data_IF_693169931667
#
_entry.id   IF_693169931667
#
_cell.length_a   1.000
_cell.length_b   1.000
_cell.length_c   1.000
_cell.angle_alpha   90.00
_cell.angle_beta   90.00
_cell.angle_gamma   90.00
#
_symmetry.space_group_name_H-M   'P 1'
#
loop_
_entity.id
_entity.type
_entity.pdbx_description
1 polymer ?
#
# COMPACT_ATOMS: atom_id res chain seq x y z
N UNK A 1 -3.65 17.61 0.95
CA UNK A 1 -3.82 16.30 0.89
C UNK A 1 -2.59 14.95 1.41
N UNK A 2 -2.68 14.36 2.04
CA UNK A 2 -1.51 13.26 2.17
C UNK A 2 -1.67 12.56 1.17
N UNK A 3 0.08 12.75 0.33
CA UNK A 3 0.41 12.52 -1.02
C UNK A 3 0.56 11.17 -1.35
N UNK A 4 1.17 10.34 -0.50
CA UNK A 4 0.98 9.08 -0.79
C UNK A 4 -0.14 8.13 -0.30
N UNK A 5 -1.03 7.06 -1.43
CA UNK A 5 -1.82 6.48 -1.25
C UNK A 5 -2.01 5.21 -1.94
N UNK A 6 -2.65 4.00 -1.98
CA UNK A 6 -3.44 3.08 -2.52
C UNK A 6 -4.99 3.27 -2.48
N UNK A 7 -5.27 3.39 -3.64
CA UNK A 7 -7.14 3.35 -3.31
C UNK A 7 -7.46 2.09 -4.27
N UNK A 8 -8.58 1.84 -4.09
CA UNK A 8 -9.45 1.17 -4.35
C UNK A 8 -10.87 1.31 -5.22
N UNK A 9 -11.14 1.31 -5.53
CA UNK A 9 -11.92 2.02 -7.49
C UNK A 9 -12.75 1.27 -8.38
N UNK A 10 -13.58 1.39 -8.98
CA UNK A 10 -14.38 0.70 -10.07
C UNK A 10 -13.78 0.52 -11.52
N UNK A 11 -13.08 -0.37 -11.97
CA UNK A 11 -12.82 -0.40 -13.32
C UNK A 11 -12.73 0.62 -14.32
N UNK A 12 -14.12 0.85 -14.15
CA UNK A 12 -15.12 1.93 -15.14
C UNK A 12 -14.15 3.31 -15.08
N UNK A 13 -13.79 3.62 -14.37
CA UNK A 13 -12.85 4.93 -13.91
C UNK A 13 -11.87 5.19 -14.25
N UNK A 14 -11.11 4.41 -14.89
CA UNK A 14 -9.92 4.18 -15.67
C UNK A 14 -9.24 5.17 -16.25
N UNK A 15 -10.44 5.80 -17.62
CA UNK A 15 -10.44 6.77 -17.90
C UNK A 15 -10.28 8.42 -17.32
N UNK A 16 -10.66 8.07 -16.20
CA UNK A 16 -10.84 9.48 -15.36
C UNK A 16 -9.28 9.64 -14.48
N UNK A 17 -8.78 8.21 -14.02
CA UNK A 17 -7.64 8.27 -13.29
C UNK A 17 -6.64 8.69 -14.65
N UNK A 18 -7.16 8.08 -16.05
CA UNK A 18 -5.74 8.83 -16.73
C UNK A 18 -6.00 10.42 -17.25
N UNK A 19 -7.29 10.69 -16.93
CA UNK A 19 -7.48 12.52 -17.34
C UNK A 19 -6.38 13.27 -15.96
N UNK A 20 -6.27 13.04 -14.52
CA UNK A 20 -6.21 13.21 -13.53
C UNK A 20 -4.63 13.25 -13.55
N UNK A 21 -4.08 11.95 -14.39
CA UNK A 21 -2.78 11.20 -14.05
C UNK A 21 -1.63 12.09 -15.44
N UNK A 22 -2.44 12.85 -16.10
CA UNK A 22 -1.69 13.43 -17.45
C UNK A 22 -0.16 14.06 -17.33
N UNK A 23 -0.20 14.51 -16.10
CA UNK A 23 1.44 14.92 -15.73
C UNK A 23 1.82 14.20 -14.80
N UNK A 24 1.49 13.10 -14.29
CA UNK A 24 2.26 11.68 -13.53
C UNK A 24 2.92 10.86 -14.58
N UNK A 25 3.47 10.04 -14.38
CA UNK A 25 4.28 8.97 -14.99
C UNK A 25 3.52 8.46 -14.41
N UNK A 26 2.50 7.11 -15.66
CA UNK A 26 1.72 6.33 -15.57
C UNK A 26 2.71 5.01 -15.74
N UNK A 27 2.08 3.80 -14.91
CA UNK A 27 2.19 2.60 -15.17
C UNK A 27 1.42 1.88 -15.04
N UNK A 28 0.45 1.25 -15.78
CA UNK A 28 -0.60 0.27 -16.47
C UNK A 28 -0.17 -0.95 -16.54
N UNK A 29 -0.29 -2.02 -15.46
CA UNK A 29 -0.35 -3.05 -15.62
C UNK A 29 -1.58 -4.01 -16.19
N UNK A 30 -2.47 -3.49 -16.24
CA UNK A 30 -3.63 -3.99 -16.34
C UNK A 30 -3.97 -5.30 -15.53
N UNK A 31 -4.08 -6.31 -16.49
CA UNK A 31 -4.69 -7.82 -15.73
C UNK A 31 -2.99 -8.93 -15.83
N UNK A 32 -2.15 -8.15 -16.39
CA UNK A 32 -0.82 -8.52 -16.83
C UNK A 32 -0.22 -9.94 -15.46
N UNK A 33 -0.43 -8.53 -14.34
CA UNK A 33 0.05 -9.67 -13.03
C UNK A 33 -0.58 -10.83 -12.20
N UNK A 34 0.16 -11.90 -12.63
CA UNK A 34 -0.07 -13.18 -12.67
C UNK A 34 0.56 -13.56 -11.53
N UNK A 35 2.05 -13.18 -10.58
CA UNK A 35 2.85 -13.02 -9.61
C UNK A 35 3.55 -12.50 -9.50
N UNK A 36 4.50 -12.21 -8.40
CA UNK A 36 5.58 -10.96 -8.12
C UNK A 36 6.67 -11.23 -9.31
N UNK A 37 6.74 -11.98 -10.18
CA UNK A 37 8.01 -12.22 -11.26
C UNK A 37 7.07 -11.22 -12.04
N UNK A 38 6.14 -11.00 -12.59
CA UNK A 38 5.64 -10.80 -13.61
C UNK A 38 5.54 -8.98 -12.98
N UNK A 39 5.24 -8.47 -12.25
CA UNK A 39 5.48 -7.29 -11.34
C UNK A 39 6.17 -6.66 -11.50
N UNK A 40 7.82 -7.32 -10.88
CA UNK A 40 8.80 -6.77 -11.06
C UNK A 40 9.17 -6.48 -12.67
N UNK A 41 8.89 -7.27 -14.08
CA UNK A 41 9.60 -7.26 -14.97
C UNK A 41 8.84 -6.53 -15.17
N UNK A 42 7.54 -5.80 -14.98
CA UNK A 42 7.17 -4.67 -15.62
C UNK A 42 7.61 -3.13 -15.14
N UNK A 43 8.04 -3.47 -13.65
CA UNK A 43 8.25 -2.33 -13.58
C UNK A 43 10.21 -2.00 -13.54
N UNK A 44 10.81 -3.17 -13.19
CA UNK A 44 12.39 -3.20 -13.66
C UNK A 44 12.16 -2.31 -15.17
N UNK A 45 11.29 -2.97 -16.58
CA UNK A 45 11.53 -2.40 -17.81
C UNK A 45 11.48 -0.66 -18.05
N UNK A 46 11.06 -0.45 -16.71
CA UNK A 46 10.53 1.14 -16.85
C UNK A 46 11.15 2.42 -16.14
N UNK A 47 12.02 1.60 -14.95
CA UNK A 47 12.94 2.71 -13.96
C UNK A 47 13.89 1.58 -13.43
N UNK A 48 14.49 0.46 -14.51
CA UNK A 48 15.85 -0.01 -13.79
C UNK A 48 16.94 0.81 -15.25
N UNK A 49 17.11 1.97 -14.71
CA UNK A 49 18.08 3.11 -14.76
C UNK A 49 19.04 2.32 -14.81
N UNK A 50 19.76 2.24 -14.30
CA UNK A 50 21.23 1.71 -13.60
C UNK A 50 21.94 0.02 -14.22
N UNK A 51 20.61 -0.65 -14.65
CA UNK A 51 20.74 -2.04 -15.04
C UNK A 51 20.89 -2.94 -13.56
N UNK A 52 20.56 -2.50 -12.58
CA UNK A 52 20.70 -3.67 -11.48
C UNK A 52 20.55 -4.88 -11.45
N UNK A 53 19.59 -5.65 -12.46
CA UNK A 53 19.51 -6.74 -13.02
C UNK A 53 20.77 -7.50 -13.30
N UNK A 54 21.63 -6.71 -14.31
CA UNK A 54 22.19 -7.50 -14.71
C UNK A 54 23.60 -7.29 -14.01
N UNK A 55 23.57 -6.90 -12.63
CA UNK A 55 24.74 -6.74 -11.82
C UNK A 55 24.35 -7.83 -10.66
N UNK A 56 22.93 -8.09 -10.35
CA UNK A 56 22.71 -8.11 -9.05
C UNK A 56 21.42 -9.38 -9.52
N UNK A 57 21.34 -9.58 -10.55
CA UNK A 57 20.30 -10.67 -11.09
C UNK A 57 18.83 -10.20 -10.33
N UNK A 58 17.81 -10.79 -10.30
CA UNK A 58 16.36 -11.02 -10.31
C UNK A 58 16.05 -10.95 -8.37
N UNK A 59 15.79 -9.98 -7.58
CA UNK A 59 15.24 -10.66 -6.43
C UNK A 59 14.90 -9.31 -5.70
N UNK A 60 14.32 -10.01 -4.45
CA UNK A 60 12.89 -8.93 -3.79
C UNK A 60 14.36 -6.94 -3.07
N UNK A 61 15.27 -7.94 -2.84
CA UNK A 61 16.58 -6.78 -2.52
C UNK A 61 16.73 -5.46 -3.86
N UNK A 62 16.90 -6.68 -4.81
CA UNK A 62 16.94 -5.46 -6.27
C UNK A 62 15.89 -5.04 -6.61
N UNK A 63 15.23 -5.67 -6.32
CA UNK A 63 13.65 -4.59 -6.56
C UNK A 63 13.47 -3.52 -5.73
N UNK A 64 13.65 -3.93 -4.36
CA UNK A 64 14.31 -2.40 -3.37
C UNK A 64 14.90 -1.34 -3.92
N UNK A 65 16.08 -1.92 -4.49
CA UNK A 65 17.25 -0.75 -4.70
C UNK A 65 16.82 -0.15 -6.21
N UNK A 66 16.27 -0.70 -6.82
CA UNK A 66 16.06 -0.13 -7.92
C UNK A 66 14.64 0.90 -7.79
N UNK A 67 14.06 1.03 -6.68
CA UNK A 67 12.78 1.89 -6.61
C UNK A 67 12.65 2.72 -5.64
N UNK A 68 13.70 2.37 -4.82
CA UNK A 68 14.29 3.28 -3.63
C UNK A 68 15.49 4.10 -4.08
N UNK A 69 15.68 3.94 -5.68
CA UNK A 69 16.90 4.37 -5.58
C UNK A 69 16.56 5.89 -6.53
N UNK A 70 17.34 7.06 -5.83
CA UNK A 70 17.54 8.33 -6.27
C UNK A 70 17.35 8.88 -7.96
N UNK A 71 17.65 7.87 -8.29
CA UNK A 71 18.05 7.62 -10.36
C UNK A 71 16.24 8.30 -10.54
N UNK A 72 15.75 7.19 -9.96
CA UNK A 72 14.27 7.84 -10.21
C UNK A 72 13.22 8.69 -9.79
N UNK A 73 13.87 9.21 -8.83
CA UNK A 73 13.32 10.91 -8.53
C UNK A 73 14.23 11.53 -9.76
N UNK A 74 15.56 11.75 -10.19
CA UNK A 74 16.03 12.47 -11.02
C UNK A 74 15.39 12.04 -12.29
N UNK A 75 15.33 11.01 -13.02
CA UNK A 75 14.69 10.77 -14.18
C UNK A 75 13.23 11.30 -14.49
N UNK A 76 12.17 11.34 -13.02
CA UNK A 76 11.15 11.61 -13.48
C UNK A 76 11.11 13.28 -13.37
N UNK A 77 11.90 14.06 -12.42
CA UNK A 77 12.06 15.31 -12.87
C UNK A 77 12.57 15.46 -14.32
N UNK A 78 13.47 14.76 -14.97
CA UNK A 78 13.71 15.11 -16.42
C UNK A 78 12.70 14.73 -17.27
N UNK A 79 11.34 13.79 -17.09
CA UNK A 79 10.63 14.00 -17.94
C UNK A 79 9.26 14.89 -17.48
N UNK A 80 9.86 15.85 -16.18
CA UNK A 80 8.93 16.92 -16.02
C UNK A 80 7.33 16.34 -15.20
N UNK A 81 7.62 15.24 -14.65
CA UNK A 81 6.35 14.58 -13.98
C UNK A 81 6.19 15.26 -12.35
N UNK A 82 5.28 15.20 -12.57
CA UNK A 82 4.22 15.67 -10.71
C UNK A 82 4.58 14.41 -9.66
N UNK A 83 4.82 13.17 -9.98
CA UNK A 83 4.59 11.94 -9.56
C UNK A 83 4.50 10.79 -10.34
N UNK A 84 4.13 9.69 -9.78
CA UNK A 84 3.80 8.64 -10.26
C UNK A 84 2.49 8.19 -10.30
N UNK A 85 1.59 6.97 -10.77
CA UNK A 85 0.77 6.29 -10.91
C UNK A 85 1.02 5.11 -11.19
N UNK A 86 0.94 4.21 -10.57
CA UNK A 86 0.41 2.69 -10.50
C UNK A 86 -1.65 2.46 -10.70
N UNK A 87 -1.01 1.38 -11.52
CA UNK A 87 -2.91 0.93 -12.12
C UNK A 87 -2.57 -0.52 -12.15
N UNK A 88 -3.63 -1.14 -11.64
CA UNK A 88 -3.71 -2.52 -11.12
C UNK A 88 -4.99 -3.39 -11.64
N UNK A 89 -5.22 -4.29 -12.27
CA UNK A 89 -6.50 -4.84 -12.46
C UNK A 89 -6.83 -6.13 -11.37
N UNK A 90 -7.60 -5.57 -10.38
CA UNK A 90 -8.01 -6.80 -9.24
C UNK A 90 -8.81 -7.87 -9.92
N UNK A 91 -7.99 -9.03 -10.88
CA UNK A 91 -8.69 -9.77 -11.44
C UNK A 91 -8.64 -11.28 -10.75
N UNK A 92 -9.30 -12.47 -11.11
CA UNK A 92 -9.42 -13.53 -10.68
C UNK A 92 -8.01 -14.28 -10.64
N UNK A 93 -7.30 -13.75 -11.29
CA UNK A 93 -6.28 -14.20 -11.68
C UNK A 93 -4.71 -13.53 -10.55
N UNK A 94 -5.03 -12.52 -10.29
CA UNK A 94 -4.47 -12.02 -9.22
C UNK A 94 -4.99 -12.31 -8.26
N UNK A 95 -6.05 -12.66 -8.05
CA UNK A 95 -6.59 -13.25 -6.60
C UNK A 95 -6.37 -14.25 -5.71
N UNK A 96 -6.51 -15.10 -7.16
CA UNK A 96 -5.61 -16.61 -6.77
C UNK A 96 -4.19 -16.69 -6.23
N UNK A 97 -3.07 -15.56 -6.29
CA UNK A 97 -1.58 -15.55 -6.40
C UNK A 97 -1.67 -15.79 -4.48
N UNK A 98 -1.52 -17.11 -4.37
CA UNK A 98 -1.41 -17.64 -3.00
C UNK A 98 -0.04 -16.78 -2.16
N UNK A 99 -0.16 -17.17 -1.03
CA UNK A 99 1.26 -16.92 -0.14
C UNK A 99 1.54 -18.29 0.06
N UNK A 100 2.72 -18.40 -0.27
CA UNK A 100 3.71 -19.84 -0.13
C UNK A 100 4.19 -20.05 1.07
N UNK A 101 4.58 -21.02 2.07
CA UNK A 101 5.47 -21.11 2.76
C UNK A 101 6.65 -21.23 1.93
N UNK A 102 7.17 -21.29 0.79
CA UNK A 102 8.43 -22.15 0.30
C UNK A 102 8.26 -21.24 -0.98
N UNK A 103 9.68 -20.07 -1.12
CA UNK A 103 10.62 -19.87 -1.91
C UNK A 103 9.62 -19.31 -3.33
N UNK A 104 8.67 -19.84 -3.18
CA UNK A 104 8.04 -18.35 -4.63
C UNK A 104 7.34 -17.46 -4.45
N UNK A 105 7.48 -16.09 -4.05
CA UNK A 105 6.90 -14.96 -5.21
C UNK A 105 5.15 -15.17 -4.70
N UNK A 106 4.96 -14.20 -3.94
CA UNK A 106 3.53 -14.28 -2.98
C UNK A 106 3.03 -13.12 -3.64
N UNK A 107 1.52 -12.96 -3.15
CA UNK A 107 0.91 -11.70 -3.57
C UNK A 107 0.72 -10.71 -1.77
N UNK A 108 1.28 -11.28 -0.60
CA UNK A 108 1.66 -10.22 0.31
C UNK A 108 3.44 -9.36 -0.35
N UNK A 109 3.81 -10.18 -1.06
CA UNK A 109 5.40 -9.13 -1.72
C UNK A 109 4.89 -8.35 -2.23
N UNK A 110 3.74 -8.45 -3.53
CA UNK A 110 3.53 -7.39 -4.54
C UNK A 110 2.60 -6.05 -3.75
N UNK A 111 1.96 -6.26 -2.51
CA UNK A 111 1.29 -5.41 -1.32
C UNK A 111 2.58 -5.52 -0.10
N UNK A 112 3.52 -5.82 -0.11
CA UNK A 112 4.87 -5.47 0.55
C UNK A 112 5.59 -3.83 -0.61
N UNK A 113 5.80 -4.40 -1.60
CA UNK A 113 6.50 -3.13 -2.74
C UNK A 113 5.52 -1.99 -3.37
N UNK A 114 4.73 -2.00 -3.08
CA UNK A 114 3.55 -1.61 -3.67
C UNK A 114 3.36 -0.24 -2.04
N UNK A 115 2.89 -0.67 -1.27
CA UNK A 115 3.13 -0.13 0.10
C UNK A 115 4.43 0.08 1.24
N UNK A 116 5.09 -0.61 1.20
CA UNK A 116 6.56 0.04 1.47
C UNK A 116 7.35 0.57 0.54
N UNK A 117 7.99 0.00 -0.37
CA UNK A 117 8.95 0.53 -0.72
C UNK A 117 8.12 1.52 -2.20
N UNK A 118 7.32 1.47 -2.31
CA UNK A 118 6.72 2.87 -3.18
C UNK A 118 6.04 3.83 -2.36
N UNK A 119 5.10 3.59 -1.72
CA UNK A 119 4.50 4.43 -0.97
C UNK A 119 5.33 4.85 0.14
N UNK A 120 5.99 4.11 1.28
CA UNK A 120 6.48 4.56 2.28
C UNK A 120 7.81 5.16 2.26
N UNK A 121 8.51 4.59 1.50
CA UNK A 121 10.01 5.09 0.99
C UNK A 121 10.29 6.42 0.78
N UNK A 122 9.10 6.48 -0.52
CA UNK A 122 9.29 7.88 -0.88
C UNK A 122 8.69 9.07 -0.30
N UNK A 123 7.57 8.96 0.48
CA UNK A 123 7.14 9.64 1.74
C UNK A 123 7.60 9.55 2.75
N UNK A 124 8.63 9.27 3.80
CA UNK A 124 9.08 8.87 4.54
C UNK A 124 11.08 8.86 4.76
N UNK A 125 11.20 7.83 4.09
CA UNK A 125 12.57 7.51 4.37
C UNK A 125 13.73 7.91 3.00
N UNK A 126 13.05 8.35 1.79
CA UNK A 126 14.03 9.46 1.01
C UNK A 126 13.80 10.47 1.02
N UNK A 127 12.91 10.90 2.09
CA UNK A 127 13.01 12.30 2.26
C UNK A 127 13.87 12.36 3.48
N UNK A 128 14.38 11.85 4.27
CA UNK A 128 14.89 11.49 5.56
C UNK A 128 16.66 11.28 5.30
N UNK A 129 16.56 10.26 4.07
CA UNK A 129 18.02 9.85 3.45
C UNK A 129 18.59 11.09 2.85
N UNK A 130 18.23 11.39 1.83
CA UNK A 130 18.49 12.83 0.64
C UNK A 130 17.94 14.13 1.52
N UNK A 131 17.51 14.11 2.49
CA UNK A 131 17.39 15.54 3.26
C UNK A 131 17.48 16.65 2.59
N UNK A 132 18.51 16.77 1.50
CA UNK A 132 19.16 18.28 1.08
C UNK A 132 18.77 18.39 -0.41
N UNK A 133 18.13 17.30 -0.63
CA UNK A 133 17.73 17.57 -1.63
C UNK A 133 16.18 17.19 -2.11
N UNK A 134 15.18 17.35 -0.93
CA UNK A 134 14.06 16.85 -0.75
C UNK A 134 13.50 15.64 -1.44
N UNK A 135 13.93 14.66 -1.57
CA UNK A 135 13.69 13.63 -2.36
C UNK A 135 11.92 13.06 -2.50
N UNK A 136 11.01 13.77 -2.83
CA UNK A 136 9.79 13.12 -2.45
C UNK A 136 9.36 12.48 -3.74
N UNK A 137 8.52 11.78 -4.15
CA UNK A 137 7.74 11.21 -4.70
C UNK A 137 6.27 11.38 -4.61
N UNK A 138 5.27 11.90 -5.04
CA UNK A 138 3.67 11.54 -4.47
C UNK A 138 3.65 10.30 -5.37
N UNK A 139 2.55 9.57 -5.01
CA UNK A 139 2.68 8.15 -5.32
C UNK A 139 1.22 7.90 -5.57
N UNK A 140 0.26 7.18 -6.19
CA UNK A 140 -0.92 7.00 -5.76
C UNK A 140 -1.04 5.22 -6.89
N UNK A 141 -1.46 4.50 -5.76
CA UNK A 141 -1.31 2.81 -6.52
C UNK A 141 -3.17 2.76 -6.77
N UNK A 142 -3.52 2.56 -7.76
CA UNK A 142 -5.02 2.36 -8.05
C UNK A 142 -5.24 0.28 -8.13
N UNK A 143 -5.92 0.07 -7.38
CA UNK A 143 -6.39 -1.64 -7.50
C UNK A 143 -7.97 -1.25 -8.05
N UNK A 144 -8.02 -1.58 -9.09
CA UNK A 144 -9.19 -1.51 -10.16
C UNK A 144 -10.02 -2.49 -10.11
N UNK A 145 -11.42 -2.27 -9.14
CA UNK A 145 -12.31 -3.98 -8.84
C UNK A 145 -13.01 -4.10 -10.20
N UNK A 146 -13.64 -4.99 -10.99
CA UNK A 146 -14.60 -5.30 -11.86
C UNK A 146 -16.14 -4.57 -11.19
N UNK A 147 -16.34 -4.03 -11.92
CA UNK A 147 -17.78 -3.28 -11.91
C UNK A 147 -18.98 -4.38 -11.46
N UNK A 148 -18.53 -5.68 -12.29
CA UNK A 148 -19.50 -6.74 -12.03
C UNK A 148 -19.44 -6.91 -10.91
N UNK A 149 -18.38 -7.27 -9.67
CA UNK A 149 -17.98 -7.64 -8.52
C UNK A 149 -18.99 -6.68 -7.70
N UNK A 150 -19.62 -5.82 -7.82
CA UNK A 150 -19.66 -4.96 -6.94
C UNK A 150 -21.20 -4.85 -6.55
N UNK A 151 -21.77 -5.44 -5.64
CA UNK A 151 -23.17 -5.23 -5.16
C UNK A 151 -24.15 -4.36 -5.09
N UNK A 152 -23.88 -3.19 -4.70
CA UNK A 152 -24.49 -1.99 -5.45
C UNK A 152 -23.92 -0.93 -6.46
N UNK A 153 -23.93 -1.07 -7.80
CA UNK A 153 -23.49 -0.54 -8.72
C UNK A 153 -23.48 1.08 -8.92
N UNK A 154 -24.10 2.02 -7.92
CA UNK A 154 -23.60 3.03 -7.49
C UNK A 154 -23.10 3.48 -6.48
N UNK A 155 -21.84 2.93 -6.46
CA UNK A 155 -20.75 3.64 -5.66
C UNK A 155 -19.95 4.83 -5.83
N UNK A 156 -20.02 5.60 -5.31
CA UNK A 156 -19.45 6.98 -5.44
C UNK A 156 -18.33 7.70 -4.27
N UNK A 157 -17.96 6.58 -3.70
CA UNK A 157 -16.45 6.68 -3.07
C UNK A 157 -15.89 6.11 -3.78
N UNK A 158 -14.52 6.04 -3.07
CA UNK A 158 -13.03 4.79 -3.10
C UNK A 158 -12.64 4.88 -1.75
N UNK A 159 -12.44 3.24 -1.69
CA UNK A 159 -11.41 2.91 -0.45
C UNK A 159 -10.24 4.01 -1.00
N UNK A 160 -9.28 3.77 0.52
CA UNK A 160 -8.35 4.49 0.63
C UNK A 160 -7.14 3.67 1.94
N UNK A 161 -6.24 3.30 1.40
CA UNK A 161 -5.10 3.69 2.66
C UNK A 161 -3.77 4.21 2.16
N UNK A 162 -3.77 5.60 3.09
CA UNK A 162 -3.13 6.53 3.43
C UNK A 162 -1.91 6.87 4.32
N UNK A 163 -0.78 7.05 3.63
CA UNK A 163 0.57 7.01 4.08
C UNK A 163 0.90 8.38 5.08
N UNK A 164 0.85 8.20 6.28
CA UNK A 164 1.19 9.48 6.80
C UNK A 164 2.28 9.59 8.20
N UNK A 165 3.10 10.22 8.32
CA UNK A 165 3.64 10.42 9.70
C UNK A 165 3.14 10.67 10.93
N UNK A 166 4.15 10.78 11.76
CA UNK A 166 3.47 11.42 13.53
C UNK A 166 3.21 12.97 13.07
N UNK A 167 3.76 13.76 12.58
CA UNK A 167 3.82 15.13 12.59
C UNK A 167 2.76 15.33 11.52
N UNK A 168 1.98 14.76 11.02
CA UNK A 168 0.86 14.38 9.78
C UNK A 168 -0.47 14.35 11.07
N UNK A 169 -0.53 14.10 12.00
CA UNK A 169 -1.67 13.74 13.40
C UNK A 169 -2.70 14.88 13.43
N UNK A 170 -2.37 16.24 13.40
CA UNK A 170 -3.62 17.21 12.79
C UNK A 170 -4.21 17.42 11.48
N UNK A 171 -3.24 16.66 10.11
CA UNK A 171 -3.93 16.87 8.99
C UNK A 171 -4.78 15.50 9.50
N UNK A 172 -4.22 14.24 9.74
CA UNK A 172 -5.07 13.03 9.79
C UNK A 172 -6.54 13.04 10.38
N UNK A 173 -6.15 13.90 11.37
CA UNK A 173 -7.45 14.22 12.67
C UNK A 173 -8.55 15.09 12.03
N UNK A 174 -7.89 15.82 11.01
CA UNK A 174 -9.41 17.10 10.28
C UNK A 174 -9.61 16.52 9.04
N UNK A 175 -9.24 15.24 8.45
CA UNK A 175 -9.69 14.52 7.32
C UNK A 175 -10.63 13.78 7.79
N UNK A 176 -12.14 13.19 6.78
CA UNK A 176 -13.11 12.13 7.46
C UNK A 176 -13.83 12.42 8.42
N UNK A 177 -13.62 14.10 9.27
CA UNK A 177 -14.11 14.00 10.64
C UNK A 177 -15.72 13.54 10.64
N UNK A 178 -15.97 13.71 9.70
CA UNK A 178 -17.54 12.61 9.69
C UNK A 178 -18.11 11.30 9.67
N UNK A 179 -17.02 10.78 9.72
CA UNK A 179 -16.57 9.25 9.91
C UNK A 179 -16.73 8.52 11.17
N UNK A 180 -17.15 7.21 11.16
CA UNK A 180 -16.90 7.20 12.91
C UNK A 180 -15.25 6.78 12.57
N UNK A 181 -14.40 6.93 13.29
CA UNK A 181 -13.14 6.81 13.61
C UNK A 181 -12.90 5.17 14.70
N UNK A 182 -11.86 4.76 14.32
CA UNK A 182 -11.06 3.77 15.10
C UNK A 182 -9.67 4.39 15.07
N UNK A 183 -9.53 3.82 16.23
CA UNK A 183 -7.81 3.56 16.04
C UNK A 183 -7.12 2.77 16.80
N UNK A 184 -6.18 2.03 16.23
CA UNK A 184 -5.78 0.63 16.08
C UNK A 184 -4.25 0.72 16.72
N UNK A 185 -4.27 0.42 17.92
CA UNK A 185 -2.56 0.33 18.78
C UNK A 185 -2.55 -1.36 18.45
N UNK A 186 -1.09 -1.56 17.95
CA UNK A 186 -0.37 -2.73 18.29
C UNK A 186 -0.14 -3.28 20.07
N UNK A 187 -0.19 -4.87 19.76
CA UNK A 187 -0.60 -5.27 21.17
C UNK A 187 0.49 -4.73 22.17
N UNK A 188 0.88 -4.50 23.28
CA UNK A 188 1.70 -4.62 24.45
C UNK A 188 2.51 -6.06 24.72
N UNK A 189 3.22 -5.33 25.22
CA UNK A 189 3.94 -6.81 25.38
C UNK A 189 3.71 -7.60 26.38
N UNK A 190 2.86 -6.84 27.71
CA UNK A 190 2.06 -7.34 28.87
C UNK A 190 0.91 -8.38 27.94
N UNK A 191 0.15 -7.94 26.85
CA UNK A 191 -1.36 -8.19 26.47
C UNK A 191 0.18 -9.91 25.45
N UNK A 192 1.33 -9.80 25.37
CA UNK A 192 1.54 -11.08 24.26
C UNK A 192 2.25 -12.12 25.46
N UNK A 193 2.38 -12.05 26.86
CA UNK A 193 2.44 -13.26 27.45
C UNK A 193 3.48 -13.90 26.99
N UNK A 194 4.72 -13.43 27.33
CA UNK A 194 6.11 -14.03 27.03
C UNK A 194 6.20 -15.92 26.60
N UNK A 195 6.11 -15.49 25.25
CA UNK A 195 5.66 -16.82 24.35
C UNK A 195 6.81 -17.02 23.78
N UNK A 196 6.96 -18.16 23.16
CA UNK A 196 8.17 -18.38 22.35
C UNK A 196 7.84 -18.03 21.11
N UNK A 197 7.37 -17.75 20.25
CA UNK A 197 6.59 -17.38 19.33
C UNK A 197 6.17 -16.07 18.94
N UNK A 198 6.43 -15.12 18.99
CA UNK A 198 6.36 -13.64 19.28
C UNK A 198 5.60 -13.23 18.04
N UNK A 199 6.04 -13.37 16.82
CA UNK A 199 5.26 -12.87 15.64
C UNK A 199 4.49 -13.42 15.48
N UNK A 200 4.27 -14.73 15.03
CA UNK A 200 2.85 -15.76 14.73
C UNK A 200 1.49 -15.09 15.72
N UNK A 201 1.50 -15.29 17.21
CA UNK A 201 0.98 -14.29 18.08
C UNK A 201 -0.08 -13.16 18.24
N UNK A 202 1.57 -11.85 17.72
CA UNK A 202 0.85 -11.10 17.73
C UNK A 202 0.64 -10.66 15.76
N UNK A 203 1.01 -11.21 15.23
CA UNK A 203 0.31 -11.64 14.15
C UNK A 203 -1.42 -11.80 13.88
N UNK A 204 -1.91 -12.93 15.14
CA UNK A 204 -3.27 -13.38 15.30
C UNK A 204 -3.95 -12.38 16.02
N UNK A 205 -3.45 -11.75 17.66
CA UNK A 205 -4.21 -10.97 17.97
C UNK A 205 -4.11 -9.82 17.24
N UNK A 206 -3.16 -9.14 16.19
CA UNK A 206 -3.54 -8.05 15.19
C UNK A 206 -4.91 -8.44 14.37
N UNK A 207 -4.59 -9.14 13.77
CA UNK A 207 -5.84 -10.15 12.77
C UNK A 207 -6.99 -9.81 13.31
N UNK A 208 -7.13 -10.61 14.61
CA UNK A 208 -8.50 -10.47 15.38
C UNK A 208 -8.86 -9.19 15.40
N UNK A 209 -8.01 -8.10 15.96
CA UNK A 209 -8.74 -6.88 16.50
C UNK A 209 -8.40 -6.46 15.04
N UNK A 210 -8.12 -6.33 14.16
CA UNK A 210 -9.01 -5.74 12.60
C UNK A 210 -10.43 -6.08 12.36
N UNK A 211 -10.43 -7.89 12.43
CA UNK A 211 -11.70 -7.97 12.05
C UNK A 211 -13.26 -7.84 13.13
N UNK A 212 -12.34 -7.84 14.56
CA UNK A 212 -13.57 -7.42 15.47
C UNK A 212 -14.06 -5.72 15.57
N UNK A 213 -12.80 -4.93 14.86
CA UNK A 213 -13.18 -3.57 14.65
C UNK A 213 -13.44 -3.16 14.08
N UNK A 214 -12.96 -3.61 12.65
CA UNK A 214 -13.09 -3.21 11.30
C UNK A 214 -13.88 -4.02 10.16
N UNK A 215 -13.43 -5.30 10.30
CA UNK A 215 -14.08 -6.26 9.16
C UNK A 215 -15.59 -6.86 9.44
N UNK A 216 -16.05 -7.02 10.81
CA UNK A 216 -17.16 -7.18 11.54
C UNK A 216 -17.93 -6.17 11.69
N UNK A 217 -17.39 -4.75 11.40
CA UNK A 217 -18.05 -3.42 11.29
C UNK A 217 -18.96 -2.98 10.26
N UNK A 218 -20.29 -2.92 10.56
CA UNK A 218 -21.49 -2.58 9.52
C UNK A 218 -21.74 -0.80 9.20
N UNK A 219 -20.73 -0.12 9.87
CA UNK A 219 -21.26 1.14 9.58
C UNK A 219 -20.80 1.42 8.23
N UNK A 220 -21.53 2.03 7.58
CA UNK A 220 -21.34 2.21 6.13
C UNK A 220 -19.81 3.34 5.51
N UNK A 221 -19.46 4.38 6.65
CA UNK A 221 -18.27 4.90 6.42
C UNK A 221 -17.40 5.01 7.73
N UNK A 222 -15.99 4.25 7.51
CA UNK A 222 -15.19 3.94 8.89
C UNK A 222 -13.85 5.10 7.96
N UNK A 223 -13.41 5.38 9.74
CA UNK A 223 -12.09 5.96 9.34
C UNK A 223 -10.93 5.68 10.22
N UNK A 224 -10.14 4.50 9.87
CA UNK A 224 -9.14 3.81 10.75
C UNK A 224 -7.94 4.44 10.86
N UNK A 225 -7.42 4.53 11.90
CA UNK A 225 -6.05 4.84 11.52
C UNK A 225 -5.22 3.45 12.97
N UNK A 226 -3.97 3.69 12.27
CA UNK A 226 -3.14 2.37 12.44
C UNK A 226 -1.82 3.23 12.96
N UNK A 227 -1.81 3.39 14.61
CA UNK A 227 -0.47 3.99 14.93
C UNK A 227 0.67 3.10 15.25
N UNK A 228 1.65 3.45 14.70
CA UNK A 228 3.00 2.83 14.57
C UNK A 228 3.21 2.11 13.45
N UNK A 229 3.01 2.62 12.75
CA UNK A 229 2.61 0.98 11.33
C UNK A 229 3.96 0.26 10.78
N UNK A 230 5.06 0.68 11.36
CA UNK A 230 6.49 0.02 11.21
C UNK A 230 6.42 -1.23 11.57
N UNK A 231 5.84 -1.74 12.76
CA UNK A 231 5.72 -3.03 13.30
C UNK A 231 4.68 -4.04 12.44
N UNK A 232 4.14 -3.51 11.81
CA UNK A 232 3.80 -4.00 10.85
C UNK A 232 5.11 -5.05 9.64
N UNK A 233 5.58 -4.34 9.16
CA UNK A 233 6.63 -4.67 8.24
C UNK A 233 8.62 -5.15 8.84
N UNK A 234 8.42 -4.63 10.15
CA UNK A 234 9.29 -5.65 10.97
C UNK A 234 9.04 -6.73 12.16
N UNK A 235 7.65 -6.36 12.10
CA UNK A 235 7.73 -7.58 13.60
C UNK A 235 6.15 -8.62 12.69
N UNK A 236 5.50 -8.23 12.24
CA UNK A 236 3.88 -8.91 12.40
C UNK A 236 3.51 -9.42 10.85
N UNK A 237 4.84 -9.45 10.14
CA UNK A 237 4.55 -9.91 8.67
C UNK A 237 3.65 -9.54 7.78
N UNK A 238 4.65 -9.58 6.18
CA UNK A 238 4.00 -8.74 5.53
C UNK A 238 2.44 -9.43 4.84
N UNK A 239 1.96 -10.81 5.45
CA UNK A 239 0.71 -11.00 5.01
C UNK A 239 -0.03 -10.11 5.61
N UNK A 240 0.06 -9.84 6.12
CA UNK A 240 -0.93 -8.18 7.14
C UNK A 240 -1.62 -7.60 6.06
N UNK A 241 -0.75 -7.27 5.25
CA UNK A 241 -1.42 -6.48 3.88
C UNK A 241 -2.47 -6.94 3.04
N UNK A 242 -2.59 -7.97 3.00
CA UNK A 242 -2.89 -9.05 2.14
C UNK A 242 -4.51 -8.69 3.08
N UNK A 243 -4.11 -9.04 4.57
CA UNK A 243 -5.64 -9.45 4.84
C UNK A 243 -6.34 -7.64 4.74
N UNK A 244 -5.33 -6.84 5.15
CA UNK A 244 -5.89 -5.33 4.79
C UNK A 244 -6.57 -4.95 3.49
N UNK A 245 -5.39 -4.95 2.82
CA UNK A 245 -5.94 -4.90 1.20
C UNK A 245 -7.24 -5.55 0.69
N UNK A 246 -7.01 -7.06 0.50
CA UNK A 246 -8.36 -7.77 0.43
C UNK A 246 -9.08 -7.88 1.14
N UNK A 247 -9.18 -7.94 2.52
CA UNK A 247 -10.33 -8.54 3.32
C UNK A 247 -10.95 -7.28 4.31
N UNK A 248 -10.27 -6.13 4.28
CA UNK A 248 -10.83 -5.02 4.59
C UNK A 248 -11.12 -3.82 3.42
N UNK A 249 -9.87 -3.44 2.88
CA UNK A 249 -10.15 -2.54 1.85
C UNK A 249 -10.85 -2.82 0.48
N UNK A 250 -10.67 -3.90 -0.20
CA UNK A 250 -11.60 -4.91 -1.38
C UNK A 250 -13.15 -5.30 -1.04
N UNK A 251 -13.20 -5.99 -0.35
CA UNK A 251 -14.12 -6.78 0.38
C UNK A 251 -15.40 -5.47 1.04
N UNK A 252 -14.59 -4.79 1.77
CA UNK A 252 -15.43 -3.55 2.38
C UNK A 252 -16.18 -2.93 0.81
N UNK A 253 -14.98 -2.14 0.02
CA UNK A 253 -15.72 -1.79 -1.18
C UNK A 253 -16.68 -2.07 -2.23
N UNK A 254 -16.34 -3.58 -2.07
CA UNK A 254 -17.62 -4.74 -3.04
C UNK A 254 -18.88 -4.67 -2.16
N UNK A 255 -18.62 -4.64 -0.97
CA UNK A 255 -20.23 -4.43 0.14
C UNK A 255 -20.62 -3.09 -0.21
N UNK A 256 -19.97 -1.84 -0.64
CA UNK A 256 -20.70 -0.65 -0.60
C UNK A 256 -20.48 -0.12 1.02
N UNK A 257 -19.11 0.06 1.30
CA UNK A 257 -18.94 0.52 3.12
C UNK A 257 -17.83 0.88 2.20
N UNK A 258 -17.51 2.30 2.69
CA UNK A 258 -16.68 3.32 2.73
C UNK A 258 -15.02 3.03 3.49
N UNK A 259 -14.20 2.73 3.51
CA UNK A 259 -13.58 2.83 4.37
C UNK A 259 -11.93 3.65 4.03
N UNK A 260 -11.54 4.91 5.08
CA UNK A 260 -10.40 5.59 4.83
C UNK A 260 -9.20 5.29 6.05
N UNK A 261 -8.39 4.16 5.58
CA UNK A 261 -7.29 3.73 6.63
C UNK A 261 -6.08 4.57 6.59
N UNK A 262 -5.46 5.01 7.66
CA UNK A 262 -4.30 5.67 7.43
C UNK A 262 -3.25 4.88 8.40
N UNK A 263 -2.19 4.65 7.81
CA UNK A 263 -0.92 3.92 8.04
C UNK A 263 0.32 5.03 8.84
N UNK A 264 0.11 5.44 9.98
CA UNK A 264 1.08 6.55 10.96
C UNK A 264 2.60 5.55 11.12
N UNK A 265 3.53 6.36 10.50
CA UNK A 265 4.63 5.64 10.57
C UNK A 265 5.29 7.07 11.63
N UNK A 266 6.49 6.37 12.33
CA UNK A 266 7.14 7.60 12.89
C UNK A 266 7.97 8.69 11.87
N UNK A 267 8.43 9.70 12.61
CA UNK A 267 9.03 10.29 11.77
C UNK A 267 10.41 10.37 11.75
N UNK A 268 10.95 9.44 12.15
CA UNK A 268 12.79 9.42 12.25
C UNK A 268 12.47 7.90 11.48
N UNK A 269 13.80 7.83 10.85
CA UNK A 269 13.80 5.89 10.99
C UNK A 269 14.23 5.29 12.23
N UNK A 270 13.44 4.68 12.60
CA UNK A 270 14.17 3.52 13.89
C UNK A 270 15.71 3.43 13.22
N UNK A 271 16.09 3.49 14.55
CA UNK A 271 17.57 2.58 14.34
C UNK A 271 17.58 1.19 14.79
#
# INVERSE_FOLDING_TARGET
MLQNRLIITKKSKRNEIYGKSKKKWVLDFGDKIKSWSDFYDIIQKEIDFLNYNKEYGKGDHTYSDIVGDLIVFEKMKERKKEGMVFILDYTENFRKIKDCDEKNYDKSTIYYDLVYNLLVEWYRDNKIIYKGRNAVIDIEVYILIDDNSIKDKVINFDNELIIAIENDRDIVKKQYQSYKEIEIFYPTNEEIKEKKNIGDIQREIFSNLLEKKIALNNLEKLKVIISNSMKIFHELSIYLLVYIIDKILIEKFTEGKEIKMFMIFANELAE
#
